data_IF_214136483710
#
_entry.id   IF_214136483710
#
_cell.length_a   1.000
_cell.length_b   1.000
_cell.length_c   1.000
_cell.angle_alpha   90.00
_cell.angle_beta   90.00
_cell.angle_gamma   90.00
#
_symmetry.space_group_name_H-M   'P 1'
#
loop_
_entity.id
_entity.type
_entity.pdbx_description
1 polymer ?
2 non-polymer ?
3 non-polymer ?
4 water ?
#
# COMPACT_ATOMS: atom_id res chain seq x y z
N UNK A 1 9.13 -22.05 -16.30
CA UNK A 1 9.76 -23.05 -17.16
C UNK A 1 9.01 -24.40 -17.18
N UNK A 2 9.01 -25.07 -16.04
CA UNK A 2 8.17 -26.25 -15.82
C UNK A 2 6.80 -25.88 -15.23
N UNK A 3 6.35 -24.64 -15.43
CA UNK A 3 5.17 -24.10 -14.78
C UNK A 3 4.00 -24.00 -15.76
N UNK A 4 2.79 -24.25 -15.26
CA UNK A 4 1.59 -24.19 -16.07
C UNK A 4 1.09 -22.77 -16.31
N UNK A 5 1.63 -21.78 -15.59
CA UNK A 5 1.04 -20.45 -15.58
C UNK A 5 1.48 -19.65 -16.79
N UNK A 6 0.66 -18.69 -17.23
CA UNK A 6 1.10 -17.79 -18.29
C UNK A 6 2.30 -16.97 -17.83
N UNK A 7 3.16 -16.61 -18.78
CA UNK A 7 4.41 -15.93 -18.45
C UNK A 7 4.21 -14.65 -17.64
N UNK A 8 3.19 -13.80 -17.90
CA UNK A 8 3.00 -12.63 -17.02
C UNK A 8 2.79 -13.01 -15.57
N UNK A 9 2.01 -14.06 -15.28
CA UNK A 9 1.81 -14.44 -13.88
C UNK A 9 3.12 -14.94 -13.28
N UNK A 10 3.91 -15.68 -14.06
CA UNK A 10 5.20 -16.17 -13.59
C UNK A 10 6.14 -15.03 -13.23
N UNK A 11 6.27 -14.05 -14.14
CA UNK A 11 7.08 -12.87 -13.87
C UNK A 11 6.57 -12.12 -12.64
N UNK A 12 5.25 -12.02 -12.47
CA UNK A 12 4.71 -11.41 -11.25
C UNK A 12 5.20 -12.15 -10.01
N UNK A 13 5.16 -13.49 -10.06
CA UNK A 13 5.61 -14.30 -8.91
C UNK A 13 7.09 -14.06 -8.63
N UNK A 14 7.94 -14.11 -9.67
CA UNK A 14 9.35 -13.82 -9.49
C UNK A 14 9.56 -12.44 -8.90
N UNK A 15 8.78 -11.47 -9.37
CA UNK A 15 8.95 -10.09 -8.95
C UNK A 15 8.58 -9.91 -7.48
N UNK A 16 7.53 -10.55 -6.99
CA UNK A 16 7.17 -10.28 -5.60
C UNK A 16 7.90 -11.18 -4.61
N UNK A 17 8.44 -12.32 -5.03
CA UNK A 17 9.18 -13.17 -4.12
C UNK A 17 10.69 -13.00 -4.25
N UNK A 18 11.15 -11.88 -4.81
CA UNK A 18 12.55 -11.67 -5.21
C UNK A 18 13.40 -11.34 -3.99
N UNK A 19 14.24 -12.30 -3.58
CA UNK A 19 15.03 -12.15 -2.36
C UNK A 19 16.07 -11.04 -2.50
N UNK A 20 16.62 -10.85 -3.69
CA UNK A 20 17.55 -9.75 -3.89
C UNK A 20 16.88 -8.43 -3.58
N UNK A 21 15.62 -8.24 -4.04
CA UNK A 21 14.88 -7.02 -3.75
C UNK A 21 14.67 -6.83 -2.26
N UNK A 22 14.39 -7.91 -1.54
CA UNK A 22 14.26 -7.80 -0.08
C UNK A 22 15.55 -7.29 0.54
N UNK A 23 16.69 -7.89 0.17
CA UNK A 23 17.96 -7.48 0.76
C UNK A 23 18.33 -6.06 0.35
N UNK A 24 18.08 -5.70 -0.91
CA UNK A 24 18.35 -4.34 -1.36
C UNK A 24 17.56 -3.32 -0.55
N UNK A 25 16.28 -3.61 -0.28
CA UNK A 25 15.50 -2.71 0.56
C UNK A 25 16.15 -2.55 1.92
N UNK A 26 16.58 -3.66 2.53
CA UNK A 26 17.22 -3.56 3.83
C UNK A 26 18.52 -2.78 3.75
N UNK A 27 19.35 -3.04 2.72
CA UNK A 27 20.59 -2.28 2.56
C UNK A 27 20.29 -0.79 2.40
N UNK A 28 19.24 -0.44 1.65
CA UNK A 28 18.97 0.98 1.45
C UNK A 28 18.46 1.65 2.72
N UNK A 29 17.81 0.90 3.61
CA UNK A 29 17.49 1.42 4.92
C UNK A 29 18.70 1.53 5.83
N UNK A 30 19.87 1.04 5.37
CA UNK A 30 21.10 1.01 6.16
C UNK A 30 20.95 0.13 7.39
N UNK A 31 20.16 -0.93 7.27
CA UNK A 31 20.07 -1.94 8.33
C UNK A 31 21.33 -2.79 8.32
N UNK A 32 21.88 -3.03 9.51
CA UNK A 32 23.03 -3.93 9.69
C UNK A 32 22.57 -5.36 9.47
N UNK A 33 22.88 -5.92 8.30
CA UNK A 33 22.44 -7.28 8.01
C UNK A 33 23.28 -8.34 8.72
N UNK A 34 24.38 -7.96 9.37
CA UNK A 34 25.08 -8.93 10.18
C UNK A 34 24.36 -9.15 11.50
N UNK A 35 23.85 -8.06 12.12
CA UNK A 35 23.14 -8.17 13.38
C UNK A 35 21.66 -8.53 13.21
N UNK A 36 21.07 -8.24 12.06
CA UNK A 36 19.67 -8.55 11.81
C UNK A 36 19.51 -8.98 10.36
N UNK A 37 19.76 -10.25 10.07
CA UNK A 37 19.63 -10.74 8.69
C UNK A 37 18.18 -10.79 8.25
N UNK A 38 18.00 -10.85 6.93
CA UNK A 38 16.67 -11.05 6.35
C UNK A 38 15.94 -12.20 7.02
N UNK A 39 16.63 -13.32 7.26
CA UNK A 39 16.03 -14.50 7.84
C UNK A 39 15.69 -14.41 9.31
N UNK A 40 16.17 -13.40 10.03
CA UNK A 40 15.96 -13.30 11.47
C UNK A 40 15.06 -12.12 11.86
N UNK A 41 14.28 -11.61 10.92
CA UNK A 41 13.27 -10.59 11.25
C UNK A 41 12.16 -11.22 12.10
N UNK A 42 11.68 -10.47 13.09
CA UNK A 42 10.63 -10.98 13.97
C UNK A 42 9.48 -9.99 14.09
N UNK A 43 8.25 -10.52 14.03
CA UNK A 43 7.09 -9.68 14.31
C UNK A 43 7.22 -9.01 15.67
N UNK A 44 7.72 -9.75 16.67
CA UNK A 44 7.77 -9.20 18.03
C UNK A 44 8.78 -8.06 18.13
N UNK A 45 9.93 -8.19 17.46
CA UNK A 45 10.88 -7.08 17.46
C UNK A 45 10.29 -5.85 16.77
N UNK A 46 9.61 -6.05 15.64
CA UNK A 46 9.07 -4.91 14.91
C UNK A 46 7.94 -4.26 15.69
N UNK A 47 7.08 -5.06 16.35
CA UNK A 47 6.03 -4.47 17.18
C UNK A 47 6.63 -3.63 18.28
N UNK A 48 7.71 -4.09 18.90
CA UNK A 48 8.35 -3.30 19.94
C UNK A 48 8.94 -2.02 19.35
N UNK A 49 9.48 -2.08 18.13
CA UNK A 49 10.04 -0.88 17.53
C UNK A 49 8.94 0.13 17.19
N UNK A 50 7.78 -0.36 16.72
CA UNK A 50 6.63 0.52 16.55
C UNK A 50 6.33 1.29 17.82
N UNK A 51 6.27 0.60 18.96
CA UNK A 51 5.92 1.25 20.21
C UNK A 51 6.87 2.38 20.52
N UNK A 52 8.16 2.16 20.28
CA UNK A 52 9.16 3.16 20.61
C UNK A 52 8.96 4.41 19.78
N UNK A 53 8.66 4.25 18.49
CA UNK A 53 8.42 5.42 17.64
C UNK A 53 7.17 6.16 18.07
N UNK A 54 6.17 5.44 18.58
CA UNK A 54 5.00 6.11 19.17
C UNK A 54 5.41 6.94 20.39
N UNK A 55 6.25 6.35 21.26
CA UNK A 55 6.76 7.10 22.40
C UNK A 55 7.63 8.28 21.94
N UNK A 56 8.44 8.08 20.91
CA UNK A 56 9.20 9.19 20.36
C UNK A 56 8.27 10.31 19.96
N UNK A 57 7.22 9.98 19.20
CA UNK A 57 6.29 10.98 18.69
C UNK A 57 5.59 11.69 19.84
N UNK A 58 5.19 10.95 20.87
CA UNK A 58 4.58 11.56 22.06
C UNK A 58 5.55 12.54 22.70
N UNK A 59 6.79 12.11 22.96
CA UNK A 59 7.82 12.99 23.51
C UNK A 59 8.00 14.26 22.69
N UNK A 60 7.99 14.13 21.35
CA UNK A 60 8.09 15.32 20.51
C UNK A 60 6.90 16.25 20.76
N UNK A 61 5.69 15.70 20.71
CA UNK A 61 4.50 16.54 20.82
C UNK A 61 4.44 17.27 22.15
N UNK A 62 4.85 16.62 23.24
CA UNK A 62 4.75 17.25 24.56
C UNK A 62 5.71 18.42 24.68
N UNK A 63 7.00 18.15 24.53
CA UNK A 63 8.04 19.09 24.87
C UNK A 63 9.30 18.30 25.10
N UNK A 64 10.15 18.31 24.09
CA UNK A 64 11.34 17.47 24.07
C UNK A 64 12.14 17.56 25.36
N UNK A 65 12.00 16.58 26.26
CA UNK A 65 13.04 16.35 27.24
C UNK A 65 14.24 15.80 26.47
N UNK A 66 15.07 16.70 25.92
CA UNK A 66 15.97 16.39 24.81
C UNK A 66 16.80 15.13 25.02
N UNK A 67 17.03 14.72 26.26
CA UNK A 67 17.77 13.50 26.52
C UNK A 67 16.88 12.27 26.58
N UNK A 68 15.62 12.43 27.01
CA UNK A 68 14.68 11.32 26.91
C UNK A 68 14.37 10.99 25.45
N UNK A 69 14.30 12.02 24.59
CA UNK A 69 14.17 11.78 23.17
C UNK A 69 15.38 11.01 22.66
N UNK A 70 16.59 11.49 22.99
CA UNK A 70 17.79 10.76 22.61
C UNK A 70 17.80 9.36 23.23
N UNK A 71 17.28 9.21 24.45
CA UNK A 71 17.20 7.88 25.05
C UNK A 71 16.23 6.99 24.28
N UNK A 72 15.10 7.55 23.81
CA UNK A 72 14.18 6.78 22.98
C UNK A 72 14.79 6.47 21.61
N UNK A 73 15.36 7.49 20.95
CA UNK A 73 16.04 7.28 19.68
C UNK A 73 17.09 6.17 19.77
N UNK A 74 17.95 6.23 20.78
CA UNK A 74 18.97 5.20 20.96
C UNK A 74 18.32 3.83 21.12
N UNK A 75 17.24 3.75 21.91
CA UNK A 75 16.58 2.46 22.13
C UNK A 75 16.04 1.89 20.83
N UNK A 76 15.53 2.76 19.95
CA UNK A 76 15.07 2.31 18.65
C UNK A 76 16.20 1.67 17.87
N UNK A 77 17.35 2.35 17.82
CA UNK A 77 18.45 1.85 17.00
C UNK A 77 19.11 0.63 17.62
N UNK A 78 19.06 0.50 18.95
CA UNK A 78 19.47 -0.76 19.57
C UNK A 78 18.56 -1.91 19.13
N UNK A 79 17.26 -1.65 19.07
CA UNK A 79 16.30 -2.70 18.74
C UNK A 79 16.36 -3.07 17.26
N UNK A 80 16.45 -2.08 16.39
CA UNK A 80 16.58 -2.32 14.95
C UNK A 80 17.99 -1.90 14.54
N UNK A 81 18.91 -2.84 14.34
CA UNK A 81 20.33 -2.48 14.18
C UNK A 81 20.63 -1.84 12.83
N UNK A 82 21.35 -0.72 12.87
CA UNK A 82 21.74 -0.01 11.66
C UNK A 82 23.26 0.09 11.54
N UNK A 83 23.71 0.27 10.31
CA UNK A 83 25.10 0.58 9.97
C UNK A 83 25.08 1.81 9.06
N UNK A 84 25.33 2.99 9.65
CA UNK A 84 25.33 4.24 8.90
C UNK A 84 26.71 4.59 8.34
N UNK A 85 27.69 3.69 8.44
CA UNK A 85 29.00 3.98 7.90
C UNK A 85 29.68 5.17 8.56
N UNK A 86 29.91 6.23 7.79
CA UNK A 86 30.65 7.40 8.26
C UNK A 86 29.79 8.37 9.05
N UNK A 87 28.47 8.41 8.81
CA UNK A 87 27.61 9.34 9.52
C UNK A 87 27.11 8.75 10.83
N UNK A 88 26.44 9.59 11.62
CA UNK A 88 25.79 9.20 12.86
C UNK A 88 24.31 8.84 12.61
N UNK A 89 23.68 8.09 13.51
CA UNK A 89 22.24 7.85 13.37
C UNK A 89 21.47 9.15 13.38
N UNK A 90 20.57 9.36 12.42
CA UNK A 90 19.74 10.56 12.45
C UNK A 90 18.81 10.54 13.66
N UNK A 91 18.80 11.65 14.41
CA UNK A 91 17.99 11.72 15.63
C UNK A 91 16.52 11.71 15.27
N UNK A 92 15.76 10.82 15.90
CA UNK A 92 14.31 10.75 15.73
C UNK A 92 13.72 11.80 16.65
N UNK A 93 13.47 12.98 16.10
CA UNK A 93 13.01 14.09 16.94
C UNK A 93 12.00 14.99 16.23
N UNK A 94 11.40 14.54 15.14
CA UNK A 94 10.40 15.32 14.44
C UNK A 94 9.43 14.36 13.76
N UNK A 95 8.33 14.90 13.26
CA UNK A 95 7.28 14.05 12.70
C UNK A 95 7.73 13.35 11.43
N UNK A 96 8.40 14.08 10.53
CA UNK A 96 8.81 13.49 9.27
C UNK A 96 9.74 12.31 9.48
N UNK A 97 10.62 12.40 10.47
CA UNK A 97 11.57 11.32 10.74
C UNK A 97 10.87 10.10 11.33
N UNK A 98 9.95 10.30 12.28
CA UNK A 98 9.18 9.18 12.84
C UNK A 98 8.41 8.46 11.74
N UNK A 99 7.83 9.23 10.82
CA UNK A 99 7.01 8.64 9.76
C UNK A 99 7.86 7.75 8.84
N UNK A 100 9.08 8.22 8.48
CA UNK A 100 9.96 7.43 7.63
C UNK A 100 10.36 6.12 8.29
N UNK A 101 10.61 6.13 9.60
CA UNK A 101 10.94 4.88 10.27
C UNK A 101 9.73 3.97 10.39
N UNK A 102 8.53 4.55 10.51
CA UNK A 102 7.32 3.73 10.54
C UNK A 102 7.08 3.07 9.20
N UNK A 103 7.21 3.83 8.11
CA UNK A 103 7.12 3.24 6.78
C UNK A 103 8.12 2.10 6.62
N UNK A 104 9.34 2.28 7.15
CA UNK A 104 10.34 1.21 7.08
C UNK A 104 9.85 -0.06 7.77
N UNK A 105 9.26 0.07 8.96
CA UNK A 105 8.79 -1.11 9.68
C UNK A 105 7.61 -1.79 8.96
N UNK A 106 6.64 -1.01 8.47
CA UNK A 106 5.62 -1.57 7.58
C UNK A 106 6.28 -2.44 6.51
N UNK A 107 7.22 -1.87 5.77
CA UNK A 107 7.94 -2.59 4.72
C UNK A 107 8.58 -3.86 5.28
N UNK A 108 9.31 -3.72 6.40
CA UNK A 108 9.99 -4.88 6.98
C UNK A 108 9.00 -5.98 7.34
N UNK A 109 7.82 -5.63 7.84
CA UNK A 109 6.87 -6.66 8.22
C UNK A 109 6.40 -7.45 7.01
N UNK A 110 6.07 -6.74 5.91
CA UNK A 110 5.65 -7.45 4.71
C UNK A 110 6.80 -8.25 4.11
N UNK A 111 8.03 -7.73 4.19
CA UNK A 111 9.17 -8.49 3.71
C UNK A 111 9.31 -9.77 4.52
N UNK A 112 9.14 -9.67 5.84
CA UNK A 112 9.24 -10.85 6.69
C UNK A 112 8.14 -11.86 6.35
N UNK A 113 6.92 -11.37 6.09
CA UNK A 113 5.86 -12.28 5.67
C UNK A 113 6.21 -12.95 4.36
N UNK A 114 6.78 -12.20 3.42
CA UNK A 114 7.20 -12.80 2.15
C UNK A 114 8.26 -13.87 2.38
N UNK A 115 9.28 -13.56 3.18
CA UNK A 115 10.37 -14.51 3.35
C UNK A 115 9.92 -15.76 4.08
N UNK A 116 9.05 -15.61 5.08
CA UNK A 116 8.54 -16.78 5.80
C UNK A 116 7.73 -17.67 4.86
N UNK A 117 6.89 -17.07 4.01
CA UNK A 117 6.19 -17.85 2.99
C UNK A 117 7.18 -18.59 2.10
N UNK A 118 8.22 -17.88 1.65
CA UNK A 118 9.18 -18.46 0.72
C UNK A 118 9.93 -19.64 1.32
N UNK A 119 10.37 -19.52 2.57
CA UNK A 119 11.09 -20.62 3.19
C UNK A 119 10.14 -21.68 3.76
N UNK A 120 8.93 -21.28 4.15
CA UNK A 120 7.97 -22.25 4.63
C UNK A 120 7.58 -23.27 3.58
N UNK A 121 6.98 -24.35 4.05
CA UNK A 121 6.72 -25.52 3.23
C UNK A 121 7.79 -26.59 3.46
N UNK A 122 7.66 -27.69 2.71
CA UNK A 122 8.56 -28.82 2.89
C UNK A 122 9.93 -28.58 2.26
N UNK A 123 9.99 -27.81 1.17
CA UNK A 123 11.20 -27.42 0.44
C UNK A 123 11.72 -28.53 -0.50
N UNK A 124 10.81 -29.36 -1.00
CA UNK A 124 11.13 -30.35 -2.02
C UNK A 124 9.84 -30.72 -2.74
N UNK A 125 9.86 -30.72 -4.07
CA UNK A 125 8.63 -30.91 -4.82
C UNK A 125 8.94 -31.44 -6.21
N UNK A 126 7.94 -32.07 -6.82
CA UNK A 126 7.96 -32.38 -8.24
C UNK A 126 7.62 -31.17 -9.09
N UNK A 127 6.91 -30.18 -8.53
CA UNK A 127 6.54 -28.94 -9.21
C UNK A 127 7.63 -27.89 -9.04
N UNK A 128 7.67 -26.96 -9.98
CA UNK A 128 8.73 -25.98 -9.94
C UNK A 128 8.39 -24.86 -8.96
N UNK A 129 9.39 -24.11 -8.49
CA UNK A 129 9.13 -23.14 -7.41
C UNK A 129 8.12 -22.06 -7.77
N UNK A 130 8.01 -21.69 -9.04
CA UNK A 130 7.02 -20.69 -9.45
C UNK A 130 5.62 -21.14 -9.09
N UNK A 131 5.24 -22.34 -9.54
CA UNK A 131 3.91 -22.84 -9.24
C UNK A 131 3.72 -23.03 -7.75
N UNK A 132 4.76 -23.50 -7.06
CA UNK A 132 4.63 -23.74 -5.63
C UNK A 132 4.48 -22.43 -4.87
N UNK A 133 5.28 -21.41 -5.22
CA UNK A 133 5.15 -20.17 -4.49
C UNK A 133 3.88 -19.42 -4.90
N UNK A 134 3.44 -19.58 -6.15
CA UNK A 134 2.13 -19.07 -6.53
C UNK A 134 1.06 -19.59 -5.59
N UNK A 135 1.11 -20.88 -5.28
CA UNK A 135 0.09 -21.47 -4.42
C UNK A 135 0.07 -20.85 -3.03
N UNK A 136 1.24 -20.54 -2.48
CA UNK A 136 1.28 -19.96 -1.13
C UNK A 136 0.63 -18.58 -1.03
N UNK A 137 0.31 -17.90 -2.15
CA UNK A 137 -0.35 -16.60 -2.03
C UNK A 137 -1.84 -16.75 -1.77
N UNK A 138 -2.40 -17.94 -1.97
CA UNK A 138 -3.82 -18.17 -1.72
C UNK A 138 -4.64 -17.14 -2.49
N UNK A 139 -4.28 -16.95 -3.75
CA UNK A 139 -4.89 -15.93 -4.60
C UNK A 139 -4.95 -16.47 -6.02
N UNK A 140 -6.16 -16.63 -6.54
CA UNK A 140 -6.31 -16.92 -7.95
C UNK A 140 -5.93 -15.67 -8.77
N UNK A 141 -5.00 -15.85 -9.73
CA UNK A 141 -4.47 -14.73 -10.51
C UNK A 141 -4.60 -15.06 -11.98
N UNK A 142 -5.41 -14.26 -12.70
CA UNK A 142 -5.62 -14.43 -14.13
C UNK A 142 -5.21 -13.16 -14.88
N UNK A 143 -4.77 -13.35 -16.13
CA UNK A 143 -4.40 -12.22 -16.99
C UNK A 143 -5.67 -11.66 -17.63
N UNK A 144 -5.87 -10.36 -17.51
CA UNK A 144 -6.95 -9.71 -18.24
C UNK A 144 -6.46 -9.45 -19.67
N UNK A 145 -7.28 -9.82 -20.66
CA UNK A 145 -6.87 -9.67 -22.06
C UNK A 145 -6.98 -8.20 -22.49
N UNK A 146 -5.96 -7.75 -23.21
CA UNK A 146 -5.87 -6.38 -23.72
C UNK A 146 -7.13 -5.95 -24.48
N UNK A 147 -7.80 -6.88 -25.17
CA UNK A 147 -8.96 -6.55 -25.98
C UNK A 147 -10.29 -6.74 -25.25
N UNK A 148 -10.28 -6.72 -23.92
CA UNK A 148 -11.53 -6.83 -23.17
C UNK A 148 -12.01 -5.46 -22.73
N UNK A 149 -13.30 -5.40 -22.40
CA UNK A 149 -13.84 -4.16 -21.84
C UNK A 149 -13.14 -3.79 -20.55
N UNK A 150 -12.81 -4.77 -19.70
CA UNK A 150 -12.13 -4.45 -18.44
C UNK A 150 -10.76 -3.84 -18.70
N UNK A 151 -10.00 -4.39 -19.63
CA UNK A 151 -8.70 -3.78 -19.93
C UNK A 151 -8.87 -2.35 -20.42
N UNK A 152 -9.91 -2.12 -21.23
CA UNK A 152 -10.12 -0.78 -21.78
C UNK A 152 -10.51 0.21 -20.72
N UNK A 153 -11.51 -0.13 -19.91
CA UNK A 153 -11.90 0.74 -18.81
C UNK A 153 -10.70 1.02 -17.92
N UNK A 154 -9.96 -0.04 -17.56
CA UNK A 154 -8.84 0.11 -16.63
C UNK A 154 -7.76 0.98 -17.25
N UNK A 155 -7.47 0.79 -18.54
CA UNK A 155 -6.49 1.66 -19.20
C UNK A 155 -6.98 3.10 -19.29
N UNK A 156 -8.28 3.32 -19.52
CA UNK A 156 -8.81 4.67 -19.50
C UNK A 156 -8.70 5.29 -18.11
N UNK A 157 -9.02 4.49 -17.07
CA UNK A 157 -8.86 4.93 -15.69
C UNK A 157 -7.46 5.46 -15.44
N UNK A 158 -6.45 4.71 -15.89
CA UNK A 158 -5.06 5.15 -15.74
C UNK A 158 -4.78 6.41 -16.54
N UNK A 159 -5.24 6.46 -17.80
CA UNK A 159 -4.97 7.61 -18.66
C UNK A 159 -5.52 8.91 -18.05
N UNK A 160 -6.81 8.92 -17.73
CA UNK A 160 -7.49 10.17 -17.37
C UNK A 160 -7.07 10.69 -15.99
N UNK A 161 -6.77 9.80 -15.04
CA UNK A 161 -6.41 10.21 -13.68
C UNK A 161 -4.89 10.31 -13.48
N UNK A 162 -4.11 10.34 -14.57
CA UNK A 162 -2.70 10.70 -14.51
C UNK A 162 -2.60 12.22 -14.53
N UNK A 163 -2.15 12.79 -13.41
CA UNK A 163 -2.27 14.22 -13.13
C UNK A 163 -1.08 14.96 -13.75
N UNK A 164 -1.29 15.56 -14.92
CA UNK A 164 -0.25 16.25 -15.66
C UNK A 164 0.12 17.57 -15.00
N UNK A 165 0.69 17.51 -13.79
CA UNK A 165 1.19 18.70 -13.10
C UNK A 165 2.49 18.36 -12.39
N UNK A 166 2.40 18.00 -11.10
CA UNK A 166 3.55 17.51 -10.35
C UNK A 166 3.73 16.02 -10.61
N UNK A 167 3.76 15.64 -11.87
CA UNK A 167 4.04 14.26 -12.29
C UNK A 167 5.38 14.26 -13.01
N UNK A 168 6.36 13.58 -12.43
CA UNK A 168 7.63 13.33 -13.11
C UNK A 168 7.60 12.03 -13.90
N UNK A 169 6.46 11.66 -14.49
CA UNK A 169 6.35 10.40 -15.21
C UNK A 169 5.10 10.36 -16.09
N UNK A 170 5.23 9.74 -17.24
CA UNK A 170 4.09 9.14 -17.92
C UNK A 170 3.90 7.73 -17.37
N UNK A 171 2.67 7.24 -17.43
CA UNK A 171 2.33 5.94 -16.91
C UNK A 171 1.95 5.01 -18.05
N UNK A 172 2.41 3.76 -17.97
CA UNK A 172 2.11 2.74 -18.96
C UNK A 172 1.74 1.44 -18.25
N UNK A 173 0.56 0.91 -18.57
CA UNK A 173 0.07 -0.34 -18.00
C UNK A 173 0.70 -1.51 -18.76
N UNK A 174 1.54 -2.30 -18.09
CA UNK A 174 2.17 -3.45 -18.74
C UNK A 174 1.26 -4.67 -18.71
N UNK A 175 0.82 -5.07 -17.50
CA UNK A 175 -0.10 -6.20 -17.35
C UNK A 175 -1.25 -5.79 -16.44
N UNK A 176 -2.41 -6.37 -16.70
CA UNK A 176 -3.55 -6.30 -15.80
C UNK A 176 -3.86 -7.72 -15.35
N UNK A 177 -3.89 -7.93 -14.04
CA UNK A 177 -4.26 -9.22 -13.48
C UNK A 177 -5.61 -9.09 -12.77
N UNK A 178 -6.46 -10.08 -12.95
CA UNK A 178 -7.66 -10.18 -12.13
C UNK A 178 -7.34 -11.10 -10.97
N UNK A 179 -7.67 -10.66 -9.76
CA UNK A 179 -7.25 -11.38 -8.56
C UNK A 179 -8.44 -11.65 -7.65
N UNK A 180 -8.37 -12.78 -6.96
CA UNK A 180 -9.37 -13.19 -5.97
C UNK A 180 -8.62 -13.85 -4.83
N UNK A 181 -8.47 -13.13 -3.73
CA UNK A 181 -7.88 -13.69 -2.53
C UNK A 181 -8.87 -14.63 -1.89
N UNK A 182 -8.37 -15.71 -1.29
CA UNK A 182 -9.23 -16.65 -0.59
C UNK A 182 -9.95 -15.93 0.55
N UNK A 183 -11.24 -16.17 0.68
CA UNK A 183 -12.00 -15.58 1.76
C UNK A 183 -12.42 -14.14 1.55
N UNK A 184 -11.90 -13.43 0.53
CA UNK A 184 -12.40 -12.07 0.34
C UNK A 184 -13.89 -12.12 -0.01
N UNK A 185 -14.30 -13.12 -0.80
CA UNK A 185 -15.69 -13.17 -1.27
C UNK A 185 -16.66 -13.29 -0.11
N UNK A 186 -16.40 -14.19 0.85
CA UNK A 186 -17.40 -14.36 1.91
C UNK A 186 -17.31 -13.24 2.96
N UNK A 187 -16.09 -12.81 3.28
CA UNK A 187 -15.91 -11.70 4.22
C UNK A 187 -16.57 -10.41 3.72
N UNK A 188 -16.53 -10.15 2.40
CA UNK A 188 -17.07 -8.94 1.79
C UNK A 188 -18.57 -8.98 1.52
N UNK A 189 -19.18 -10.17 1.45
CA UNK A 189 -20.57 -10.31 1.03
C UNK A 189 -21.55 -9.39 1.76
N UNK A 190 -21.55 -9.29 3.11
CA UNK A 190 -22.48 -8.34 3.75
C UNK A 190 -22.29 -6.93 3.26
N UNK A 191 -21.03 -6.52 3.07
CA UNK A 191 -20.80 -5.13 2.70
C UNK A 191 -21.23 -4.84 1.28
N UNK A 192 -21.48 -5.87 0.49
CA UNK A 192 -22.00 -5.66 -0.86
C UNK A 192 -23.36 -4.97 -0.84
N UNK A 193 -24.05 -4.97 0.32
CA UNK A 193 -25.34 -4.29 0.42
C UNK A 193 -25.20 -2.77 0.50
N UNK A 194 -24.05 -2.28 0.98
CA UNK A 194 -23.84 -0.84 1.04
C UNK A 194 -23.98 -0.23 -0.34
N UNK A 195 -24.60 0.95 -0.39
CA UNK A 195 -24.56 1.78 -1.59
C UNK A 195 -23.16 2.35 -1.76
N UNK A 196 -22.93 2.96 -2.93
CA UNK A 196 -21.69 3.67 -3.20
C UNK A 196 -20.48 2.75 -3.03
N UNK A 197 -20.44 1.72 -3.85
CA UNK A 197 -19.25 0.89 -3.99
C UNK A 197 -18.46 1.44 -5.16
N UNK A 198 -17.17 1.69 -4.95
CA UNK A 198 -16.33 2.33 -5.96
C UNK A 198 -15.06 1.53 -6.20
N UNK A 199 -14.58 1.59 -7.44
CA UNK A 199 -13.34 0.96 -7.85
C UNK A 199 -12.22 1.99 -7.71
N UNK A 200 -11.32 1.77 -6.75
CA UNK A 200 -10.36 2.80 -6.36
C UNK A 200 -8.96 2.22 -6.29
N UNK A 201 -7.98 3.10 -6.37
CA UNK A 201 -6.57 2.73 -6.43
C UNK A 201 -5.98 2.57 -5.03
N UNK A 202 -4.99 1.68 -4.93
CA UNK A 202 -4.16 1.59 -3.72
C UNK A 202 -2.75 1.17 -4.12
N UNK A 203 -1.79 2.07 -3.97
CA UNK A 203 -0.40 1.76 -4.28
C UNK A 203 0.36 1.26 -3.05
N UNK A 204 1.41 0.48 -3.31
CA UNK A 204 2.30 0.00 -2.26
C UNK A 204 3.60 -0.46 -2.90
N UNK A 205 4.64 -0.58 -2.08
CA UNK A 205 5.94 -1.04 -2.59
C UNK A 205 5.85 -2.48 -3.07
N UNK A 206 6.64 -2.78 -4.08
CA UNK A 206 6.64 -4.11 -4.69
C UNK A 206 7.00 -5.18 -3.67
N UNK A 207 7.97 -4.91 -2.79
CA UNK A 207 8.30 -5.88 -1.76
C UNK A 207 7.19 -6.09 -0.74
N UNK A 208 6.08 -5.34 -0.80
CA UNK A 208 4.95 -5.59 0.10
C UNK A 208 3.89 -6.51 -0.49
N UNK A 209 3.98 -6.84 -1.78
CA UNK A 209 2.83 -7.47 -2.44
C UNK A 209 2.66 -8.96 -2.14
N UNK A 210 3.73 -9.67 -1.80
CA UNK A 210 3.55 -11.02 -1.27
C UNK A 210 2.72 -11.01 0.01
N UNK A 211 3.00 -10.06 0.91
CA UNK A 211 2.21 -9.95 2.12
C UNK A 211 0.80 -9.47 1.87
N UNK A 212 0.62 -8.47 1.00
CA UNK A 212 -0.71 -7.94 0.72
C UNK A 212 -1.61 -9.02 0.12
N UNK A 213 -1.09 -9.78 -0.85
CA UNK A 213 -1.91 -10.80 -1.46
C UNK A 213 -2.19 -11.95 -0.49
N UNK A 214 -1.26 -12.27 0.40
CA UNK A 214 -1.63 -13.37 1.29
C UNK A 214 -2.55 -12.89 2.40
N UNK A 215 -2.39 -11.67 2.89
CA UNK A 215 -3.14 -11.25 4.06
C UNK A 215 -4.20 -10.19 3.79
N UNK A 216 -4.28 -9.64 2.58
CA UNK A 216 -5.16 -8.52 2.33
C UNK A 216 -4.56 -7.21 2.83
N UNK A 217 -5.14 -6.12 2.37
CA UNK A 217 -4.78 -4.82 2.93
C UNK A 217 -5.18 -4.78 4.40
N UNK A 218 -4.27 -4.28 5.23
CA UNK A 218 -4.47 -4.29 6.67
C UNK A 218 -4.40 -2.87 7.21
N UNK A 219 -4.95 -2.72 8.40
CA UNK A 219 -4.91 -1.47 9.14
C UNK A 219 -3.66 -1.48 10.00
N UNK A 220 -2.97 -0.35 10.06
CA UNK A 220 -1.80 -0.24 10.93
C UNK A 220 -2.17 -0.65 12.35
N UNK A 221 -1.28 -1.33 13.07
CA UNK A 221 -1.59 -1.78 14.44
C UNK A 221 -1.64 -0.61 15.42
N UNK A 222 -2.25 -0.81 16.59
CA UNK A 222 -2.23 0.27 17.60
C UNK A 222 -0.84 0.72 18.01
N UNK A 223 0.15 -0.18 18.04
CA UNK A 223 1.50 0.19 18.45
C UNK A 223 2.11 1.24 17.52
N UNK A 224 1.71 1.24 16.25
CA UNK A 224 2.37 2.08 15.27
C UNK A 224 1.96 3.54 15.47
N UNK A 225 2.83 4.47 15.11
CA UNK A 225 2.45 5.89 15.12
C UNK A 225 1.25 6.15 14.21
N UNK A 226 0.49 7.20 14.55
CA UNK A 226 -0.55 7.73 13.68
C UNK A 226 -0.03 8.84 12.75
N UNK A 227 1.22 9.27 12.92
CA UNK A 227 1.83 10.29 12.07
C UNK A 227 1.79 9.90 10.60
N UNK A 228 1.26 10.80 9.77
CA UNK A 228 1.17 10.57 8.36
C UNK A 228 -0.12 9.90 7.90
N UNK A 229 -0.95 9.44 8.83
CA UNK A 229 -2.29 8.98 8.48
C UNK A 229 -3.22 10.18 8.67
N UNK A 230 -3.43 10.92 7.58
CA UNK A 230 -4.20 12.15 7.64
C UNK A 230 -5.58 11.95 8.26
N UNK A 231 -6.11 10.74 8.21
CA UNK A 231 -7.45 10.48 8.71
C UNK A 231 -7.47 9.28 9.64
N UNK A 232 -6.39 9.07 10.39
CA UNK A 232 -6.36 7.97 11.33
C UNK A 232 -5.96 6.67 10.67
N UNK A 233 -5.85 5.65 11.51
CA UNK A 233 -5.44 4.33 11.03
C UNK A 233 -6.62 3.66 10.33
N UNK A 234 -6.52 3.54 9.01
CA UNK A 234 -7.49 2.85 8.19
C UNK A 234 -6.82 2.36 6.92
N UNK A 235 -7.61 2.02 5.91
CA UNK A 235 -7.13 1.59 4.61
C UNK A 235 -7.46 2.68 3.61
N UNK A 236 -6.46 3.16 2.88
CA UNK A 236 -6.56 4.39 2.11
C UNK A 236 -6.67 4.09 0.62
N UNK A 237 -7.49 4.87 -0.08
CA UNK A 237 -7.65 4.72 -1.53
C UNK A 237 -7.75 6.08 -2.19
N UNK A 238 -7.43 6.12 -3.48
CA UNK A 238 -7.54 7.32 -4.30
C UNK A 238 -8.36 7.02 -5.54
N UNK A 239 -8.94 8.07 -6.13
CA UNK A 239 -9.63 7.96 -7.42
C UNK A 239 -8.79 8.58 -8.53
N UNK A 240 -7.54 8.92 -8.22
CA UNK A 240 -6.56 9.50 -9.12
C UNK A 240 -5.35 8.58 -9.09
N UNK A 241 -5.01 7.96 -10.24
CA UNK A 241 -4.01 6.90 -10.19
C UNK A 241 -2.67 7.46 -9.70
N UNK A 242 -2.38 8.72 -10.02
CA UNK A 242 -1.09 9.30 -9.67
C UNK A 242 -0.97 9.51 -8.17
N UNK A 243 -2.08 9.77 -7.49
CA UNK A 243 -2.01 9.87 -6.04
C UNK A 243 -1.55 8.55 -5.43
N UNK A 244 -2.17 7.44 -5.84
CA UNK A 244 -1.80 6.16 -5.25
C UNK A 244 -0.44 5.69 -5.75
N UNK A 245 -0.10 6.03 -7.00
CA UNK A 245 1.17 5.60 -7.58
C UNK A 245 2.36 6.14 -6.79
N UNK A 246 2.21 7.33 -6.19
CA UNK A 246 3.27 7.83 -5.33
C UNK A 246 3.59 6.87 -4.20
N UNK A 247 2.60 6.09 -3.75
CA UNK A 247 2.87 5.15 -2.68
C UNK A 247 3.51 3.85 -3.18
N UNK A 248 3.81 3.74 -4.47
CA UNK A 248 4.63 2.63 -4.94
C UNK A 248 6.10 2.84 -4.67
N UNK A 249 6.52 4.06 -4.36
CA UNK A 249 7.91 4.42 -4.13
C UNK A 249 8.81 3.87 -5.23
N UNK A 250 8.40 4.06 -6.47
CA UNK A 250 9.21 3.67 -7.61
C UNK A 250 10.17 4.79 -7.96
N UNK A 251 11.38 4.43 -8.38
CA UNK A 251 12.45 5.36 -8.71
C UNK A 251 12.93 5.11 -10.14
N UNK A 252 13.65 6.09 -10.68
CA UNK A 252 14.30 5.89 -11.98
C UNK A 252 15.09 4.59 -12.00
N UNK A 253 15.63 4.17 -10.83
CA UNK A 253 16.21 2.86 -10.64
C UNK A 253 15.29 1.72 -11.04
N UNK A 254 14.20 1.51 -10.30
CA UNK A 254 13.20 0.49 -10.60
C UNK A 254 11.93 1.18 -11.07
N UNK A 255 11.77 1.44 -12.37
CA UNK A 255 10.59 2.13 -12.87
C UNK A 255 9.34 1.26 -13.01
N UNK A 256 9.35 0.05 -12.44
CA UNK A 256 8.19 -0.83 -12.44
C UNK A 256 7.55 -0.78 -11.06
N UNK A 257 6.23 -0.60 -11.01
CA UNK A 257 5.52 -0.69 -9.76
C UNK A 257 4.25 -1.51 -9.93
N UNK A 258 3.71 -1.95 -8.79
CA UNK A 258 2.45 -2.66 -8.71
C UNK A 258 1.43 -1.77 -8.00
N UNK A 259 0.22 -1.74 -8.55
CA UNK A 259 -0.86 -0.94 -7.96
C UNK A 259 -2.13 -1.77 -7.96
N UNK A 260 -2.94 -1.63 -6.91
CA UNK A 260 -4.18 -2.37 -6.80
C UNK A 260 -5.36 -1.55 -7.26
N UNK A 261 -6.36 -2.24 -7.81
CA UNK A 261 -7.71 -1.70 -7.89
C UNK A 261 -8.58 -2.49 -6.93
N UNK A 262 -9.21 -1.79 -6.00
CA UNK A 262 -10.09 -2.42 -5.04
C UNK A 262 -11.52 -1.94 -5.24
N UNK A 263 -12.45 -2.86 -5.12
CA UNK A 263 -13.84 -2.49 -4.90
C UNK A 263 -14.01 -2.22 -3.41
N UNK A 264 -14.38 -1.00 -3.03
CA UNK A 264 -14.54 -0.71 -1.62
C UNK A 264 -15.96 -0.20 -1.36
N UNK A 265 -16.58 -0.77 -0.32
CA UNK A 265 -17.98 -0.52 0.00
C UNK A 265 -17.99 0.68 0.94
N UNK A 266 -18.23 1.86 0.36
CA UNK A 266 -18.01 3.09 1.13
C UNK A 266 -19.23 3.45 1.98
N UNK A 267 -20.44 3.19 1.48
CA UNK A 267 -21.65 3.61 2.18
C UNK A 267 -21.73 5.13 2.25
N UNK A 268 -22.35 5.63 3.33
CA UNK A 268 -22.41 7.07 3.57
C UNK A 268 -21.03 7.56 3.96
N UNK A 269 -20.56 8.60 3.27
CA UNK A 269 -19.21 9.09 3.46
C UNK A 269 -19.20 10.25 4.44
N UNK A 270 -18.30 10.17 5.42
CA UNK A 270 -17.98 11.28 6.31
C UNK A 270 -16.98 12.19 5.61
N UNK A 271 -17.45 13.37 5.16
CA UNK A 271 -16.70 14.18 4.21
C UNK A 271 -15.96 15.31 4.93
N UNK A 272 -14.66 15.41 4.68
CA UNK A 272 -13.79 16.25 5.48
C UNK A 272 -12.80 16.97 4.57
N UNK A 273 -12.54 18.23 4.89
CA UNK A 273 -11.64 19.06 4.11
C UNK A 273 -10.30 19.24 4.79
N UNK A 274 -10.16 18.78 6.03
CA UNK A 274 -8.91 18.94 6.76
C UNK A 274 -8.61 17.68 7.56
N UNK A 275 -7.34 17.49 7.86
CA UNK A 275 -6.89 16.30 8.58
C UNK A 275 -7.65 16.15 9.88
N UNK A 276 -7.87 14.90 10.27
CA UNK A 276 -8.62 14.62 11.48
C UNK A 276 -8.49 13.14 11.79
N UNK A 277 -7.82 12.82 12.89
CA UNK A 277 -7.51 11.44 13.20
C UNK A 277 -8.76 10.73 13.71
N UNK A 278 -9.26 9.79 12.91
CA UNK A 278 -10.53 9.12 13.16
C UNK A 278 -10.26 7.82 13.91
N UNK A 279 -10.99 7.60 15.00
CA UNK A 279 -10.93 6.36 15.73
C UNK A 279 -12.26 5.63 15.74
N UNK A 280 -13.36 6.34 15.52
CA UNK A 280 -14.70 5.78 15.36
C UNK A 280 -15.48 6.76 14.49
N UNK A 281 -16.16 6.23 13.50
CA UNK A 281 -17.01 7.01 12.62
C UNK A 281 -18.33 7.35 13.31
N UNK A 282 -18.91 8.51 13.00
CA UNK A 282 -20.29 8.80 13.45
C UNK A 282 -21.25 7.69 13.03
N UNK A 283 -22.34 7.56 13.80
CA UNK A 283 -23.37 6.61 13.43
C UNK A 283 -23.88 6.97 12.03
N UNK A 284 -24.23 5.95 11.25
CA UNK A 284 -24.69 6.17 9.89
C UNK A 284 -23.62 6.41 8.84
N UNK A 285 -22.36 6.66 9.22
CA UNK A 285 -21.27 6.84 8.27
C UNK A 285 -20.43 5.55 8.22
N UNK A 286 -20.03 5.16 7.01
CA UNK A 286 -19.20 3.95 6.87
C UNK A 286 -17.85 4.19 6.21
N UNK A 287 -17.48 5.43 5.90
CA UNK A 287 -16.18 5.74 5.31
C UNK A 287 -15.90 7.23 5.47
N UNK A 288 -14.66 7.62 5.18
CA UNK A 288 -14.27 9.02 5.11
C UNK A 288 -13.88 9.33 3.67
N UNK A 289 -14.35 10.45 3.17
CA UNK A 289 -13.86 11.01 1.91
C UNK A 289 -13.12 12.32 2.23
N UNK A 290 -11.81 12.31 2.01
CA UNK A 290 -11.06 13.57 2.03
C UNK A 290 -11.37 14.33 0.75
N UNK A 291 -11.78 15.60 0.89
CA UNK A 291 -12.28 16.39 -0.24
C UNK A 291 -11.14 17.13 -0.93
N UNK A 292 -10.88 16.77 -2.19
CA UNK A 292 -9.79 17.37 -2.93
C UNK A 292 -10.19 18.58 -3.76
N UNK A 293 -9.16 19.35 -4.15
CA UNK A 293 -9.41 20.48 -5.06
C UNK A 293 -9.82 19.99 -6.44
N UNK A 294 -9.34 18.82 -6.85
CA UNK A 294 -9.64 18.24 -8.15
C UNK A 294 -10.27 16.86 -7.96
N UNK A 295 -11.33 16.59 -8.71
CA UNK A 295 -12.12 15.36 -8.62
C UNK A 295 -12.45 14.87 -10.02
N UNK A 296 -12.60 13.56 -10.21
CA UNK A 296 -12.93 13.08 -11.55
C UNK A 296 -14.30 13.55 -11.98
N UNK A 297 -14.39 14.00 -13.24
CA UNK A 297 -15.62 14.53 -13.83
C UNK A 297 -16.77 13.53 -13.69
N UNK A 298 -17.80 13.86 -12.91
CA UNK A 298 -18.88 12.89 -12.65
C UNK A 298 -19.70 12.55 -13.87
N UNK A 299 -19.60 13.34 -14.95
CA UNK A 299 -20.29 13.01 -16.19
C UNK A 299 -19.84 11.66 -16.72
N UNK A 300 -18.54 11.40 -16.66
CA UNK A 300 -17.92 10.20 -17.21
C UNK A 300 -17.82 9.05 -16.22
N UNK A 301 -18.63 9.05 -15.16
CA UNK A 301 -18.73 7.88 -14.31
C UNK A 301 -19.34 6.72 -15.10
N UNK A 302 -18.72 5.54 -14.97
CA UNK A 302 -19.16 4.32 -15.66
C UNK A 302 -19.11 3.17 -14.67
N UNK A 303 -19.61 2.01 -15.12
CA UNK A 303 -19.72 0.82 -14.28
C UNK A 303 -19.12 -0.38 -14.98
N UNK A 304 -18.39 -1.21 -14.22
CA UNK A 304 -18.18 -2.61 -14.59
C UNK A 304 -18.49 -3.45 -13.37
N UNK A 305 -19.36 -4.46 -13.56
CA UNK A 305 -19.77 -5.40 -12.52
C UNK A 305 -20.52 -4.71 -11.38
N UNK A 306 -21.27 -3.65 -11.70
CA UNK A 306 -22.05 -2.95 -10.70
C UNK A 306 -21.26 -2.08 -9.76
N UNK A 307 -19.97 -1.91 -10.01
CA UNK A 307 -19.12 -1.03 -9.21
C UNK A 307 -18.87 0.23 -10.02
N UNK A 308 -19.02 1.39 -9.39
CA UNK A 308 -18.78 2.64 -10.09
C UNK A 308 -17.28 2.84 -10.29
N UNK A 309 -16.93 3.40 -11.44
CA UNK A 309 -15.55 3.67 -11.80
C UNK A 309 -15.46 5.15 -12.15
N UNK A 310 -14.83 5.95 -11.31
CA UNK A 310 -14.76 7.40 -11.56
C UNK A 310 -13.59 7.78 -12.46
N UNK A 311 -13.62 7.32 -13.70
CA UNK A 311 -12.48 7.53 -14.58
C UNK A 311 -12.50 8.89 -15.27
N UNK A 312 -13.45 9.75 -14.90
CA UNK A 312 -13.54 11.07 -15.50
C UNK A 312 -12.25 11.86 -15.39
N UNK A 313 -12.05 12.75 -16.35
CA UNK A 313 -10.92 13.64 -16.32
C UNK A 313 -10.99 14.51 -15.07
N UNK A 314 -9.82 14.85 -14.53
CA UNK A 314 -9.74 15.76 -13.40
C UNK A 314 -10.24 17.16 -13.70
N UNK A 315 -11.31 17.55 -13.00
CA UNK A 315 -11.84 18.91 -13.10
C UNK A 315 -11.81 19.54 -11.72
N UNK A 316 -12.42 20.72 -11.60
CA UNK A 316 -12.48 21.41 -10.33
C UNK A 316 -13.66 20.90 -9.50
N UNK A 317 -13.45 20.80 -8.20
CA UNK A 317 -14.50 20.52 -7.24
C UNK A 317 -15.03 21.83 -6.65
N UNK A 318 -16.25 21.77 -6.11
CA UNK A 318 -16.83 22.97 -5.54
C UNK A 318 -16.29 23.35 -4.17
N UNK A 319 -15.06 22.94 -3.86
CA UNK A 319 -14.54 22.99 -2.50
C UNK A 319 -13.38 23.97 -2.46
N UNK A 320 -13.62 25.17 -1.94
CA UNK A 320 -12.53 26.02 -1.50
C UNK A 320 -12.19 25.67 -0.05
N UNK A 321 -11.00 26.11 0.38
CA UNK A 321 -10.53 25.87 1.74
C UNK A 321 -10.40 24.36 2.02
N UNK A 322 -9.50 23.73 1.29
CA UNK A 322 -9.17 22.34 1.57
C UNK A 322 -7.67 22.16 1.47
N UNK A 323 -7.17 21.23 2.29
CA UNK A 323 -5.75 20.92 2.34
C UNK A 323 -5.33 19.88 1.30
N UNK A 324 -6.25 19.40 0.47
CA UNK A 324 -6.00 18.25 -0.39
C UNK A 324 -6.08 18.64 -1.85
N UNK A 325 -5.09 18.23 -2.60
CA UNK A 325 -5.17 18.33 -4.06
C UNK A 325 -6.22 17.37 -4.61
N UNK A 326 -6.16 16.10 -4.21
CA UNK A 326 -7.05 15.08 -4.74
C UNK A 326 -7.82 14.40 -3.62
N UNK A 327 -8.99 13.83 -3.96
CA UNK A 327 -9.77 13.06 -3.00
C UNK A 327 -8.94 11.92 -2.41
N UNK A 328 -9.29 11.51 -1.19
CA UNK A 328 -8.90 10.23 -0.63
C UNK A 328 -10.14 9.60 -0.01
N UNK A 329 -10.17 8.27 0.04
CA UNK A 329 -11.25 7.50 0.64
C UNK A 329 -10.65 6.53 1.66
N UNK A 330 -11.25 6.44 2.84
CA UNK A 330 -10.70 5.65 3.93
C UNK A 330 -11.81 4.80 4.51
N UNK A 331 -11.54 3.50 4.68
CA UNK A 331 -12.45 2.64 5.43
C UNK A 331 -11.66 2.08 6.61
N UNK A 332 -12.40 1.72 7.66
CA UNK A 332 -11.82 1.32 8.94
C UNK A 332 -12.19 -0.11 9.29
N UNK A 333 -12.61 -0.90 8.32
CA UNK A 333 -12.90 -2.32 8.50
C UNK A 333 -12.31 -3.03 7.29
N UNK A 334 -11.40 -3.98 7.53
CA UNK A 334 -10.74 -4.65 6.41
C UNK A 334 -11.72 -5.36 5.50
N UNK A 335 -12.90 -5.73 6.01
CA UNK A 335 -13.84 -6.48 5.20
C UNK A 335 -14.58 -5.61 4.22
N UNK A 336 -14.34 -4.30 4.23
CA UNK A 336 -15.00 -3.40 3.29
C UNK A 336 -14.27 -3.27 1.97
N UNK A 337 -13.18 -4.01 1.80
CA UNK A 337 -12.37 -3.95 0.60
C UNK A 337 -12.47 -5.27 -0.13
N UNK A 338 -12.71 -5.22 -1.44
CA UNK A 338 -12.57 -6.38 -2.29
C UNK A 338 -11.58 -6.05 -3.39
N UNK A 339 -10.37 -6.60 -3.28
CA UNK A 339 -9.31 -6.41 -4.28
C UNK A 339 -9.67 -7.16 -5.56
N UNK A 340 -9.77 -6.42 -6.67
CA UNK A 340 -10.24 -7.01 -7.93
C UNK A 340 -9.16 -7.08 -9.00
N UNK A 341 -8.26 -6.10 -9.07
CA UNK A 341 -7.23 -6.08 -10.10
C UNK A 341 -5.88 -5.70 -9.51
N UNK A 342 -4.84 -6.16 -10.18
CA UNK A 342 -3.46 -5.84 -9.84
C UNK A 342 -2.75 -5.45 -11.13
N UNK A 343 -2.24 -4.23 -11.19
CA UNK A 343 -1.59 -3.71 -12.38
C UNK A 343 -0.08 -3.66 -12.18
N UNK A 344 0.65 -4.14 -13.17
CA UNK A 344 2.09 -3.87 -13.26
C UNK A 344 2.25 -2.66 -14.17
N UNK A 345 2.76 -1.57 -13.62
CA UNK A 345 2.90 -0.30 -14.34
C UNK A 345 4.37 0.03 -14.56
N UNK A 346 4.67 0.58 -15.74
CA UNK A 346 5.97 1.18 -15.99
C UNK A 346 5.88 2.67 -15.80
N UNK A 347 6.74 3.21 -14.94
CA UNK A 347 6.85 4.65 -14.72
C UNK A 347 7.90 5.20 -15.70
N UNK A 348 7.47 6.03 -16.64
CA UNK A 348 8.35 6.65 -17.64
C UNK A 348 8.71 8.05 -17.17
N UNK A 349 9.78 8.17 -16.38
CA UNK A 349 10.19 9.47 -15.84
C UNK A 349 10.73 10.39 -16.92
N UNK A 350 10.30 11.65 -16.91
CA UNK A 350 10.67 12.62 -17.93
C UNK A 350 11.78 13.56 -17.46
#
# INVERSE_FOLDING_TARGET
SKSKLPKPVQDLIKMIFDVESMKKAMVEYEIDLQKMPLGKLSKRQIQAAYSILSEVQQAVSQGSSDSQILDLSNRFYTLIPHDFGMKKPPLLNNADSVQAKAEMLDNLLDIEVAYSLLRGGSDDSSKDPIDVNYEKLKTDIKVVDRDSEEAEIIRKYVKNTHATTHNAYDLEVIDIFKIEREGECQRYKPFKQLHNRRLLWHGSRTTNFAGILSQGLRIAPPEAPVTGYMFGKGIYFADMVSKSANYCHTSQGDPIGLILLGEVALGNMYELKHASHISKLPKGKHSVKGLGKTTPDPSANISLDGVDVPLGTGISSGVNDTSLLYNEYIVYDIAQVNLKYLLKLKFNFK
#
